data_IF_117699987361
#
_entry.id   IF_117699987361
#
_cell.length_a   1.000
_cell.length_b   1.000
_cell.length_c   1.000
_cell.angle_alpha   90.00
_cell.angle_beta   90.00
_cell.angle_gamma   90.00
#
_symmetry.space_group_name_H-M   'P 1'
#
loop_
_entity.id
_entity.type
_entity.pdbx_description
1 polymer ?
#
# COMPACT_ATOMS: atom_id res chain seq x y z
N UNK A 1 9.19 -50.52 9.90
CA UNK A 1 8.01 -50.72 9.83
C UNK A 1 7.35 -49.85 10.33
N UNK A 2 6.30 -48.81 10.01
CA UNK A 2 6.19 -48.15 9.10
C UNK A 2 5.06 -47.59 9.56
N UNK A 3 5.10 -45.69 9.20
CA UNK A 3 4.36 -44.98 8.94
C UNK A 3 3.06 -44.91 10.18
N UNK A 4 2.54 -43.32 10.85
CA UNK A 4 1.57 -42.85 10.22
C UNK A 4 1.80 -41.48 10.51
N UNK A 5 2.40 -40.87 9.33
CA UNK A 5 2.03 -39.63 8.88
C UNK A 5 0.70 -39.39 8.38
N UNK A 6 -0.23 -38.55 9.52
CA UNK A 6 -1.31 -38.44 9.59
C UNK A 6 -2.00 -36.61 10.23
N UNK A 7 -1.33 -35.75 8.87
CA UNK A 7 -1.74 -34.51 8.52
C UNK A 7 -2.46 -33.97 9.69
N UNK A 8 -2.27 -33.36 10.58
CA UNK A 8 -3.29 -32.67 11.59
C UNK A 8 -3.05 -30.75 11.13
N UNK A 9 -3.18 -31.15 9.45
CA UNK A 9 -3.60 -29.93 8.55
C UNK A 9 -4.44 -29.10 8.82
N UNK A 10 -4.14 -27.24 9.36
CA UNK A 10 -4.74 -26.47 9.23
C UNK A 10 -5.92 -26.34 10.02
N UNK A 11 -5.91 -25.94 11.82
CA UNK A 11 -6.56 -25.31 12.29
C UNK A 11 -6.05 -24.00 12.54
N UNK A 12 -7.00 -22.95 12.73
CA UNK A 12 -6.69 -21.79 11.87
C UNK A 12 -5.10 -20.88 13.11
N UNK A 13 -4.42 -20.16 11.85
CA UNK A 13 -3.90 -18.91 12.83
C UNK A 13 -3.88 -18.48 13.19
N UNK A 14 -4.11 -18.43 14.61
CA UNK A 14 -4.81 -17.56 15.23
C UNK A 14 -4.28 -15.84 14.95
N UNK A 15 -4.59 -14.97 15.23
CA UNK A 15 -4.73 -13.41 14.97
C UNK A 15 -3.46 -12.71 15.20
N UNK A 16 -2.57 -13.61 15.85
CA UNK A 16 -1.25 -12.56 15.98
C UNK A 16 -0.90 -12.12 15.18
N UNK A 17 -0.70 -10.20 16.33
CA UNK A 17 -0.40 -9.57 15.97
C UNK A 17 0.97 -9.42 15.22
N UNK A 18 1.76 -9.21 14.16
CA UNK A 18 3.34 -9.43 14.23
C UNK A 18 3.82 -8.87 15.21
N UNK A 19 4.68 -9.29 15.54
CA UNK A 19 5.29 -8.12 17.04
C UNK A 19 6.61 -6.76 15.66
N UNK A 20 6.43 -5.93 16.39
CA UNK A 20 6.74 -4.51 15.86
C UNK A 20 8.23 -4.86 15.19
N UNK A 21 9.27 -5.59 16.03
CA UNK A 21 10.42 -6.02 15.21
C UNK A 21 10.31 -6.55 14.11
N UNK A 22 9.39 -7.55 13.97
CA UNK A 22 9.49 -8.70 12.60
C UNK A 22 8.71 -7.30 11.59
N UNK A 23 7.62 -6.97 12.21
CA UNK A 23 7.01 -5.53 10.96
C UNK A 23 8.38 -4.70 10.29
N UNK A 24 8.95 -4.27 11.32
CA UNK A 24 10.02 -2.95 10.98
C UNK A 24 11.16 -3.94 10.03
N UNK A 25 11.31 -5.27 10.45
CA UNK A 25 12.54 -5.86 9.44
C UNK A 25 11.73 -6.28 8.17
N UNK A 26 10.34 -6.77 7.85
CA UNK A 26 9.75 -7.23 6.23
C UNK A 26 9.72 -5.81 5.92
N UNK A 27 9.22 -4.41 6.55
CA UNK A 27 9.44 -3.17 5.85
C UNK A 27 10.46 -3.01 5.20
N UNK A 28 11.27 -2.83 6.11
CA UNK A 28 12.69 -2.83 4.98
C UNK A 28 12.82 -3.43 3.61
N UNK A 29 12.80 -4.82 3.85
CA UNK A 29 13.01 -5.49 2.67
C UNK A 29 11.98 -5.19 1.38
N UNK A 30 10.78 -4.81 1.93
CA UNK A 30 9.84 -4.40 0.94
C UNK A 30 10.06 -3.05 0.77
N UNK A 31 10.30 -2.12 0.96
CA UNK A 31 11.03 -1.01 0.91
C UNK A 31 12.18 -0.81 -0.23
N UNK A 32 13.02 -1.54 0.26
CA UNK A 32 14.19 -2.17 -1.01
C UNK A 32 13.76 -2.18 -2.46
N UNK A 33 12.27 -3.30 -2.13
CA UNK A 33 11.71 -3.94 -3.49
C UNK A 33 11.29 -2.52 -4.28
N UNK A 34 10.41 -1.66 -3.55
CA UNK A 34 9.92 -0.74 -4.09
C UNK A 34 10.41 -0.36 -4.98
N UNK A 35 11.95 0.41 -4.21
CA UNK A 35 12.55 1.21 -4.94
C UNK A 35 13.14 0.75 -6.15
N UNK A 36 13.42 -0.57 -6.17
CA UNK A 36 13.29 -1.28 -7.41
C UNK A 36 12.42 -1.11 -8.46
N UNK A 37 11.05 -1.28 -7.78
CA UNK A 37 9.94 -0.68 -8.81
C UNK A 37 9.96 0.10 -9.38
N UNK A 38 10.25 1.56 -8.57
CA UNK A 38 9.89 2.85 -9.19
C UNK A 38 10.93 2.86 -9.80
N UNK A 39 12.34 2.32 -10.00
CA UNK A 39 13.32 2.44 -10.89
C UNK A 39 12.85 1.67 -12.38
N UNK A 40 12.19 0.88 -12.03
CA UNK A 40 11.68 0.14 -13.42
C UNK A 40 10.71 0.78 -13.99
N UNK A 41 10.07 1.57 -13.26
CA UNK A 41 8.91 1.86 -14.12
C UNK A 41 8.79 3.28 -14.64
N UNK A 42 10.25 4.14 -14.03
CA UNK A 42 11.08 5.32 -14.23
C UNK A 42 11.29 4.79 -15.79
N UNK A 43 12.43 4.04 -15.71
CA UNK A 43 13.36 3.59 -16.71
C UNK A 43 12.29 3.14 -18.10
N UNK A 44 10.97 2.33 -17.38
CA UNK A 44 9.80 2.02 -18.88
C UNK A 44 9.17 2.92 -19.39
N UNK A 45 8.77 4.03 -18.45
CA UNK A 45 7.97 5.67 -18.33
C UNK A 45 6.54 5.10 -18.43
N UNK A 46 6.42 4.51 -17.56
CA UNK A 46 5.39 3.42 -17.16
C UNK A 46 4.50 4.54 -16.10
N UNK A 47 3.08 4.91 -16.01
CA UNK A 47 2.49 5.30 -15.16
C UNK A 47 1.27 4.50 -14.27
N UNK A 48 1.63 4.48 -12.74
CA UNK A 48 0.70 3.43 -11.97
C UNK A 48 0.16 4.72 -10.76
N UNK A 49 -1.03 4.29 -10.92
CA UNK A 49 -2.03 4.25 -9.74
C UNK A 49 -2.05 3.73 -8.83
N UNK A 50 -2.20 4.10 -7.63
CA UNK A 50 -3.28 2.93 -6.62
C UNK A 50 -4.10 4.23 -5.76
N UNK A 51 -5.33 3.45 -5.41
CA UNK A 51 -5.95 3.58 -4.65
C UNK A 51 -6.31 3.31 -3.50
N UNK A 52 -6.61 4.06 -2.83
CA UNK A 52 -6.83 3.24 -1.11
C UNK A 52 -7.90 3.86 -1.06
N UNK A 53 -8.85 2.50 -0.72
CA UNK A 53 -10.51 3.17 -0.23
C UNK A 53 -10.52 1.72 1.26
N UNK A 54 -11.90 1.93 1.70
CA UNK A 54 -11.68 1.95 2.81
C UNK A 54 -12.63 2.43 4.19
N UNK A 55 -13.45 1.68 5.38
CA UNK A 55 -13.57 2.73 6.16
C UNK A 55 -12.69 3.44 7.45
N UNK A 56 -13.52 4.87 7.87
CA UNK A 56 -13.00 5.51 8.63
C UNK A 56 -12.25 4.74 10.13
N UNK A 57 -11.04 4.29 10.11
CA UNK A 57 -10.30 4.09 11.21
C UNK A 57 -9.90 3.10 10.86
N UNK A 58 -9.90 2.27 9.50
CA UNK A 58 -9.14 1.41 8.60
C UNK A 58 -7.67 1.06 8.43
N UNK A 59 -6.73 2.64 8.86
CA UNK A 59 -5.47 2.26 8.82
C UNK A 59 -4.81 3.00 7.20
N UNK A 60 -5.85 3.28 6.90
CA UNK A 60 -5.19 3.73 5.28
C UNK A 60 -4.13 4.94 5.17
N UNK A 61 -4.22 5.46 6.45
CA UNK A 61 -3.41 6.73 5.91
C UNK A 61 -1.86 6.24 6.76
N UNK A 62 -2.08 4.82 7.57
CA UNK A 62 -0.32 4.29 8.10
C UNK A 62 -0.19 3.46 6.53
N UNK A 63 -1.03 2.76 6.11
CA UNK A 63 -0.35 2.06 5.07
C UNK A 63 0.43 2.97 3.77
N UNK A 64 -0.01 4.10 3.38
CA UNK A 64 0.38 5.62 2.78
C UNK A 64 1.77 6.01 2.95
N UNK A 65 2.05 6.28 4.49
CA UNK A 65 2.89 6.69 5.06
C UNK A 65 4.06 5.84 4.90
N UNK A 66 3.72 4.27 5.53
CA UNK A 66 4.38 3.24 5.34
C UNK A 66 5.05 2.87 3.65
N UNK A 67 4.22 3.25 2.46
CA UNK A 67 4.90 2.75 1.16
C UNK A 67 5.32 4.27 0.87
N UNK A 68 5.11 5.50 1.67
CA UNK A 68 5.92 6.58 1.19
C UNK A 68 7.27 6.99 1.59
N UNK A 69 7.26 6.58 3.02
CA UNK A 69 8.95 6.81 3.77
C UNK A 69 10.35 6.96 3.17
N UNK A 70 10.27 5.97 2.24
CA UNK A 70 11.26 5.31 1.42
C UNK A 70 11.90 6.27 -0.04
N UNK A 71 10.66 6.47 -0.13
CA UNK A 71 10.49 6.98 -1.69
C UNK A 71 10.53 8.24 -2.09
N UNK A 72 11.42 8.33 -3.40
CA UNK A 72 11.50 9.96 -3.85
C UNK A 72 10.06 10.71 -4.08
N UNK A 73 9.67 11.90 -3.62
CA UNK A 73 8.37 12.65 -3.75
C UNK A 73 8.61 13.31 -5.26
N UNK A 74 9.24 13.31 -5.63
CA UNK A 74 9.71 13.75 -7.07
C UNK A 74 8.26 12.98 -8.18
N UNK A 75 8.59 11.42 -7.40
CA UNK A 75 8.56 10.23 -8.68
C UNK A 75 7.05 9.42 -7.77
N UNK A 76 6.77 9.77 -6.33
CA UNK A 76 5.85 9.22 -5.58
C UNK A 76 4.89 9.99 -5.51
N UNK A 77 3.67 10.70 -5.88
CA UNK A 77 2.94 11.43 -5.63
C UNK A 77 1.46 11.09 -4.88
N UNK A 78 1.65 12.01 -3.60
CA UNK A 78 0.26 11.23 -2.42
C UNK A 78 -0.88 12.35 -3.62
N UNK A 79 -1.87 11.82 -3.29
CA UNK A 79 -3.29 12.86 -3.57
C UNK A 79 -4.27 12.44 -2.85
N UNK A 80 -4.55 13.89 -1.71
CA UNK A 80 -5.41 13.49 -0.49
C UNK A 80 -6.20 14.81 -0.75
N UNK A 81 -7.57 14.57 -1.77
CA UNK A 81 -8.79 15.82 -1.77
C UNK A 81 -9.34 16.03 -1.11
N UNK A 82 -9.73 17.34 0.07
CA UNK A 82 -10.43 17.90 0.88
C UNK A 82 -12.01 17.28 0.17
N UNK A 83 -13.04 17.88 0.87
CA UNK A 83 -14.34 17.80 0.24
C UNK A 83 -14.14 18.78 -0.82
N UNK A 84 -15.44 18.60 -1.98
CA UNK A 84 -15.10 19.61 -3.30
C UNK A 84 -15.81 20.81 -2.63
N UNK A 85 -15.19 22.16 -3.76
CA UNK A 85 -15.51 23.12 -3.42
C UNK A 85 -16.59 23.15 -4.35
N UNK A 86 -17.63 24.43 -4.31
CA UNK A 86 -18.77 24.96 -4.78
C UNK A 86 -18.61 25.06 -6.71
N UNK A 87 -17.34 25.00 -7.25
CA UNK A 87 -17.22 25.25 -8.04
C UNK A 87 -16.65 24.07 -8.99
N UNK A 88 -16.07 22.91 -7.55
CA UNK A 88 -15.68 21.64 -8.05
C UNK A 88 -17.06 20.89 -8.70
N UNK A 89 -17.75 21.10 -7.82
CA UNK A 89 -19.51 20.19 -7.95
C UNK A 89 -20.07 20.66 -9.10
N UNK A 90 -20.26 21.79 -9.86
CA UNK A 90 -20.12 22.27 -11.26
C UNK A 90 -19.37 21.72 -12.34
N UNK A 91 -18.15 21.33 -12.24
CA UNK A 91 -17.39 20.74 -13.11
C UNK A 91 -17.80 19.14 -13.04
N UNK A 92 -17.25 18.37 -14.25
CA UNK A 92 -16.92 17.11 -14.52
C UNK A 92 -16.74 16.19 -12.93
N UNK A 93 -17.44 15.38 -12.58
CA UNK A 93 -16.72 14.70 -10.97
C UNK A 93 -15.09 14.26 -11.53
N UNK A 94 -14.64 13.64 -12.63
CA UNK A 94 -13.54 13.37 -12.73
C UNK A 94 -12.53 14.37 -12.45
N UNK A 95 -12.62 15.56 -12.82
CA UNK A 95 -12.00 16.77 -13.37
C UNK A 95 -10.74 16.80 -12.03
N UNK A 96 -11.41 16.99 -10.84
CA UNK A 96 -10.57 17.47 -9.52
C UNK A 96 -9.23 15.87 -9.29
N UNK A 97 -9.53 14.69 -9.68
CA UNK A 97 -8.23 13.59 -9.83
C UNK A 97 -7.44 13.65 -10.61
N UNK A 98 -7.59 14.59 -11.98
CA UNK A 98 -6.77 14.98 -12.77
C UNK A 98 -5.89 16.06 -12.55
N UNK A 99 -4.45 15.37 -12.09
CA UNK A 99 -3.21 16.55 -11.68
C UNK A 99 -2.72 17.10 -12.99
#
# INVERSE_FOLDING_TARGET
MGKDKKKKDKQGKENVKLGNKDYERELAKLHGELVKLQQWVVHKGLKVCVVFEGRDGAGKGGVIKAITERVSPRIFRVVALPAPTEREKSQMYAQRYLP
#
